data_IF_191333140989
#
_entry.id   IF_191333140989
#
_cell.length_a   1.000
_cell.length_b   1.000
_cell.length_c   1.000
_cell.angle_alpha   90.00
_cell.angle_beta   90.00
_cell.angle_gamma   90.00
#
_symmetry.space_group_name_H-M   'P 1'
#
loop_
_entity.id
_entity.type
_entity.pdbx_description
1 polymer ?
#
# COMPACT_ATOMS: atom_id res chain seq x y z
N UNK A 1 -16.70 -6.94 -8.80
CA UNK A 1 -15.42 -7.09 -10.17
C UNK A 1 -16.37 -6.14 -11.06
N UNK A 2 -17.61 -6.15 -11.62
CA UNK A 2 -18.03 -5.28 -12.40
C UNK A 2 -17.35 -4.06 -12.42
N UNK A 3 -17.61 -3.16 -11.80
CA UNK A 3 -17.21 -1.73 -11.97
C UNK A 3 -15.79 -1.23 -11.98
N UNK A 4 -15.06 -2.52 -11.32
CA UNK A 4 -13.40 -2.51 -11.83
C UNK A 4 -12.95 -3.06 -12.82
N UNK A 5 -13.81 -3.46 -13.61
CA UNK A 5 -13.69 -3.92 -14.72
C UNK A 5 -13.78 -2.84 -16.06
N UNK A 6 -14.94 -2.11 -15.40
CA UNK A 6 -15.24 -1.52 -16.53
C UNK A 6 -14.31 0.12 -16.66
N UNK A 7 -13.97 0.17 -15.11
CA UNK A 7 -12.86 1.26 -14.98
C UNK A 7 -11.44 1.30 -15.71
N UNK A 8 -11.06 -0.15 -16.21
CA UNK A 8 -9.99 -0.46 -16.50
C UNK A 8 -9.91 -0.56 -18.24
N UNK A 9 -11.49 -0.64 -18.73
CA UNK A 9 -11.80 -0.38 -20.12
C UNK A 9 -11.89 0.52 -20.66
N UNK A 10 -12.39 1.92 -19.32
CA UNK A 10 -12.92 3.35 -20.16
C UNK A 10 -10.97 3.27 -19.72
N UNK A 11 -9.93 3.27 -19.11
CA UNK A 11 -8.64 3.82 -19.05
C UNK A 11 -7.93 3.18 -20.26
N UNK A 12 -8.03 1.85 -20.66
CA UNK A 12 -7.48 1.46 -22.39
C UNK A 12 -8.48 2.14 -23.48
N UNK A 13 -9.17 3.15 -22.92
CA UNK A 13 -10.34 3.23 -24.30
C UNK A 13 -9.45 5.04 -24.14
N UNK A 14 -8.86 5.22 -23.14
CA UNK A 14 -8.18 6.59 -23.27
C UNK A 14 -6.46 6.71 -23.21
N UNK A 15 -6.42 5.54 -23.27
CA UNK A 15 -4.83 5.64 -23.56
C UNK A 15 -3.84 6.36 -24.25
N UNK A 16 -4.29 7.29 -25.00
CA UNK A 16 -3.50 8.53 -25.72
C UNK A 16 -3.33 9.25 -24.22
N UNK A 17 -4.55 9.33 -22.95
CA UNK A 17 -4.55 10.68 -22.10
C UNK A 17 -3.66 9.72 -20.75
N UNK A 18 -4.16 8.31 -20.87
CA UNK A 18 -4.02 7.51 -19.37
C UNK A 18 -3.26 6.88 -19.63
N UNK A 19 -1.72 6.89 -19.02
CA UNK A 19 -0.72 6.23 -19.36
C UNK A 19 -0.53 5.31 -18.27
N UNK A 20 -1.32 5.14 -17.06
CA UNK A 20 -1.56 3.98 -16.21
C UNK A 20 -2.28 4.15 -15.17
N UNK A 21 -2.22 3.38 -14.18
CA UNK A 21 -3.28 4.14 -12.46
C UNK A 21 -2.19 3.31 -11.20
N UNK A 22 -2.58 3.62 -9.96
CA UNK A 22 -2.56 3.66 -8.59
C UNK A 22 -3.54 3.40 -8.32
N UNK A 23 -2.51 1.97 -7.21
CA UNK A 23 -3.59 1.38 -6.14
C UNK A 23 -3.72 2.51 -5.06
N UNK A 24 -4.97 2.63 -5.14
CA UNK A 24 -4.94 3.74 -3.48
C UNK A 24 -6.10 2.94 -2.61
N UNK A 25 -5.72 2.31 -1.45
CA UNK A 25 -6.24 1.80 -0.39
C UNK A 25 -7.22 3.12 0.52
N UNK A 26 -7.83 2.64 1.37
CA UNK A 26 -8.78 3.12 2.21
C UNK A 26 -7.92 3.70 3.99
N UNK A 27 -7.44 4.55 4.36
CA UNK A 27 -6.93 4.84 5.29
C UNK A 27 -7.54 4.74 6.50
N UNK A 28 -7.53 3.21 6.85
CA UNK A 28 -8.01 3.25 8.51
C UNK A 28 -7.88 1.96 8.50
N UNK A 29 -8.13 1.29 10.21
CA UNK A 29 -7.43 0.20 10.91
C UNK A 29 -8.26 -0.71 10.22
N UNK A 30 -9.43 -1.05 9.26
CA UNK A 30 -9.48 -2.29 8.41
C UNK A 30 -9.18 -2.64 7.43
N UNK A 31 -8.49 -1.56 6.85
CA UNK A 31 -7.33 -2.20 5.07
C UNK A 31 -6.76 -3.41 5.56
N UNK A 32 -6.58 -4.18 4.71
CA UNK A 32 -6.07 -5.72 4.95
C UNK A 32 -4.93 -5.14 4.81
N UNK A 33 -3.63 -6.15 5.13
CA UNK A 33 -2.13 -5.70 4.94
C UNK A 33 -1.98 -5.90 3.12
N UNK A 34 -2.51 -6.82 2.56
CA UNK A 34 -2.18 -6.97 0.85
C UNK A 34 -2.82 -5.67 0.36
N UNK A 35 -3.81 -4.78 0.93
CA UNK A 35 -3.98 -2.98 0.26
C UNK A 35 -3.55 -2.14 0.79
N UNK A 36 -3.09 -2.27 2.16
CA UNK A 36 -2.23 -1.58 2.87
C UNK A 36 -0.92 -1.54 1.82
N UNK A 37 -0.22 -3.16 1.68
CA UNK A 37 1.26 -3.04 1.20
C UNK A 37 1.14 -2.90 -0.13
N UNK A 38 0.16 -2.81 -1.36
CA UNK A 38 -0.13 -2.49 -2.72
C UNK A 38 -0.32 -0.75 -2.57
N UNK A 39 -0.77 -0.18 -1.59
CA UNK A 39 -1.45 1.17 -1.91
C UNK A 39 -0.37 2.43 -2.38
N UNK A 40 -0.29 2.90 -3.34
CA UNK A 40 0.59 3.94 -3.83
C UNK A 40 1.36 3.35 -4.68
N UNK A 41 1.05 1.98 -5.30
CA UNK A 41 2.35 1.26 -6.42
C UNK A 41 1.04 1.88 -8.02
N UNK A 42 2.03 2.04 -8.90
CA UNK A 42 1.52 2.68 -9.91
C UNK A 42 2.07 1.10 -10.87
N UNK A 43 0.86 1.15 -11.98
CA UNK A 43 0.75 0.44 -12.76
C UNK A 43 0.52 0.51 -14.23
N UNK A 44 1.33 -0.18 -15.05
CA UNK A 44 0.53 0.25 -16.67
C UNK A 44 -0.97 -0.16 -16.64
N UNK A 45 -1.59 0.36 -17.70
CA UNK A 45 -3.07 -0.15 -18.18
C UNK A 45 -3.12 -1.70 -17.88
N UNK A 46 -2.46 -2.09 -18.57
CA UNK A 46 -2.37 -3.88 -18.72
C UNK A 46 -1.94 -4.44 -17.15
N UNK A 47 -1.38 -4.51 -16.98
CA UNK A 47 -0.92 -4.67 -15.55
C UNK A 47 -1.21 -4.56 -14.01
N UNK A 48 -0.53 -5.33 -13.30
CA UNK A 48 -1.14 -5.09 -11.75
C UNK A 48 -2.23 -5.95 -11.57
N UNK A 49 -2.49 -6.13 -9.68
CA UNK A 49 -3.50 -6.63 -9.18
C UNK A 49 -4.53 -5.42 -9.32
N UNK A 50 -5.50 -5.15 -10.22
CA UNK A 50 -6.71 -4.84 -9.30
C UNK A 50 -7.70 -4.85 -8.75
N UNK A 51 -7.93 -3.68 -7.49
CA UNK A 51 -8.79 -3.59 -6.72
C UNK A 51 -10.12 -4.63 -6.37
N UNK A 52 -10.42 -4.55 -5.16
CA UNK A 52 -11.15 -5.84 -4.98
C UNK A 52 -10.91 -7.28 -4.54
N UNK A 53 -9.50 -7.03 -4.01
CA UNK A 53 -8.98 -8.68 -3.96
C UNK A 53 -9.42 -9.61 -3.04
N UNK A 54 -10.00 -8.94 -2.69
CA UNK A 54 -10.78 -9.78 -1.02
C UNK A 54 -11.94 -9.35 -1.02
N UNK A 55 -12.71 -9.80 -0.21
CA UNK A 55 -14.26 -9.17 0.81
C UNK A 55 -14.37 -7.85 1.32
N UNK A 56 -14.83 -7.14 0.90
CA UNK A 56 -15.21 -5.65 1.31
C UNK A 56 -14.04 -4.93 1.46
N UNK A 57 -13.17 -5.29 -0.03
CA UNK A 57 -12.23 -4.37 -0.40
C UNK A 57 -12.36 -3.05 -0.66
N UNK A 58 -12.16 -1.92 -0.09
CA UNK A 58 -12.55 -0.54 -0.51
C UNK A 58 -11.71 0.25 -1.22
N UNK A 59 -10.16 -0.57 -1.64
CA UNK A 59 -9.40 -0.38 -2.47
C UNK A 59 -9.41 0.43 -3.86
N UNK A 60 -9.28 0.89 -4.86
CA UNK A 60 -9.73 1.55 -5.68
C UNK A 60 -8.55 2.16 -6.70
N UNK A 61 -8.35 1.93 -7.73
CA UNK A 61 -8.01 2.52 -9.27
C UNK A 61 -7.94 3.36 -9.31
N UNK A 62 -6.40 4.53 -9.33
CA UNK A 62 -6.81 5.52 -9.29
C UNK A 62 -6.19 6.30 -11.00
N UNK A 63 -6.64 6.58 -11.89
CA UNK A 63 -6.01 6.70 -12.78
C UNK A 63 -4.32 7.86 -12.85
N UNK A 64 -3.61 7.71 -13.63
CA UNK A 64 -2.45 8.57 -14.00
C UNK A 64 -2.46 8.94 -15.67
N UNK A 65 -2.60 10.73 -15.44
CA UNK A 65 -2.66 11.00 -16.19
C UNK A 65 -1.16 11.19 -17.35
N UNK A 66 -1.27 10.87 -18.89
CA UNK A 66 0.26 11.24 -19.11
C UNK A 66 0.87 12.56 -19.03
N UNK A 67 2.02 12.68 -18.72
CA UNK A 67 2.39 14.13 -18.54
C UNK A 67 2.89 15.09 -19.43
N UNK A 68 2.54 14.59 -20.57
CA UNK A 68 2.17 15.54 -21.48
C UNK A 68 0.65 16.36 -21.53
N UNK A 69 0.02 15.70 -20.89
CA UNK A 69 -1.56 16.26 -20.54
C UNK A 69 -1.51 16.84 -19.17
N UNK A 70 -0.60 17.03 -18.41
CA UNK A 70 -0.07 16.85 -17.44
C UNK A 70 -0.38 18.93 -17.45
N UNK A 71 -1.26 19.49 -17.13
CA UNK A 71 -0.96 21.63 -17.14
C UNK A 71 -0.38 22.04 -16.15
N UNK A 72 0.03 21.46 -15.38
CA UNK A 72 1.82 21.84 -14.50
C UNK A 72 0.69 21.94 -13.27
N UNK A 73 -0.09 21.27 -13.15
CA UNK A 73 -1.47 21.56 -11.75
C UNK A 73 -0.87 20.38 -10.76
N UNK A 74 -0.12 21.42 -10.26
CA UNK A 74 0.81 20.26 -8.83
C UNK A 74 -1.43 20.95 -7.94
N UNK A 75 -2.21 20.33 -8.23
CA UNK A 75 -2.94 19.57 -7.36
C UNK A 75 -2.88 18.99 -6.33
N UNK A 76 -1.85 19.47 -5.37
CA UNK A 76 -2.22 18.90 -3.90
C UNK A 76 -3.33 18.77 -3.58
N UNK A 77 -4.34 17.74 -3.95
CA UNK A 77 -5.60 17.19 -3.47
C UNK A 77 -5.49 16.81 -2.10
N UNK A 78 -6.47 16.26 -1.67
CA UNK A 78 -6.57 15.65 -0.62
C UNK A 78 -7.08 14.27 -0.28
N UNK A 79 -6.89 13.55 0.06
CA UNK A 79 -7.24 11.72 0.50
C UNK A 79 -8.17 11.47 1.57
N UNK A 80 -8.94 11.22 1.33
CA UNK A 80 -9.56 10.90 2.70
C UNK A 80 -9.42 9.14 3.81
N UNK A 81 -8.97 9.79 5.27
CA UNK A 81 -8.25 8.82 6.03
C UNK A 81 -9.56 8.89 7.42
N UNK A 82 -9.66 8.07 8.32
CA UNK A 82 -10.63 7.77 9.16
C UNK A 82 -10.47 9.12 10.43
N UNK A 83 -9.09 9.89 10.76
CA UNK A 83 -8.78 10.92 11.56
C UNK A 83 -9.23 11.81 10.44
N UNK A 84 -9.54 12.21 9.26
CA UNK A 84 -9.85 13.25 8.49
C UNK A 84 -9.09 13.38 7.21
N UNK A 85 -8.91 14.55 6.11
CA UNK A 85 -8.30 14.76 5.32
C UNK A 85 -6.88 14.81 6.01
N UNK A 86 -6.07 13.97 4.37
CA UNK A 86 -4.82 14.04 4.76
C UNK A 86 -4.14 14.73 3.26
N UNK A 87 -2.77 15.00 3.07
CA UNK A 87 -2.47 14.95 1.33
C UNK A 87 -2.50 13.85 0.68
N UNK A 88 -2.70 13.91 -0.48
CA UNK A 88 -3.26 12.87 -1.38
C UNK A 88 -1.93 11.73 -1.46
N UNK A 89 -0.90 12.49 -1.81
CA UNK A 89 0.60 11.60 -1.77
C UNK A 89 1.19 11.04 -0.48
N UNK A 90 -0.46 11.15 0.36
CA UNK A 90 0.14 10.17 2.09
C UNK A 90 -0.20 8.73 1.91
N UNK A 91 0.87 7.98 1.59
CA UNK A 91 0.78 6.36 1.66
C UNK A 91 0.30 5.80 2.72
N UNK A 92 -0.49 4.68 2.47
CA UNK A 92 -1.02 3.87 4.05
C UNK A 92 -0.10 3.65 4.77
N UNK A 93 1.28 3.33 4.49
CA UNK A 93 2.35 3.15 5.40
C UNK A 93 2.66 4.83 6.27
N UNK A 94 2.88 5.81 5.70
CA UNK A 94 2.89 6.80 5.80
C UNK A 94 1.66 7.11 7.23
N UNK A 95 0.48 7.00 6.66
CA UNK A 95 -0.23 7.10 7.63
C UNK A 95 -0.76 6.36 8.71
N UNK A 96 -0.10 4.65 8.79
CA UNK A 96 -0.01 3.79 9.81
C UNK A 96 1.03 4.45 10.91
N UNK A 97 1.94 4.81 10.25
CA UNK A 97 2.97 5.31 11.15
C UNK A 97 2.68 6.52 12.28
N UNK A 98 1.64 7.24 11.73
CA UNK A 98 1.16 8.53 12.92
C UNK A 98 -0.41 7.95 13.53
N UNK A 99 -0.46 6.61 13.82
CA UNK A 99 -1.37 5.72 14.59
C UNK A 99 -0.99 5.48 15.76
N UNK A 100 -1.57 5.16 16.57
CA UNK A 100 -1.27 4.53 17.99
C UNK A 100 -0.58 3.14 17.63
N UNK A 101 0.15 2.20 18.63
CA UNK A 101 0.47 0.88 18.38
C UNK A 101 -0.57 0.21 18.35
N UNK A 102 -1.60 0.79 19.07
CA UNK A 102 -2.81 -0.82 19.12
C UNK A 102 -3.58 -0.92 17.99
N UNK A 103 -3.72 0.57 16.83
CA UNK A 103 -3.88 0.56 15.59
C UNK A 103 -3.03 -0.48 14.53
N UNK A 104 -1.85 -0.13 14.71
CA UNK A 104 -0.61 -0.82 14.56
C UNK A 104 -0.80 -2.27 14.17
N UNK A 105 -0.67 -2.43 15.44
CA UNK A 105 -1.08 -4.11 15.84
C UNK A 105 -2.11 -5.12 15.06
N UNK A 106 -3.30 -3.82 15.44
CA UNK A 106 -4.72 -4.32 15.22
C UNK A 106 -4.64 -5.17 13.62
N UNK A 107 -3.43 -3.59 12.79
CA UNK A 107 -3.29 -3.94 11.28
C UNK A 107 -2.74 -4.78 10.88
N UNK A 108 -1.37 -5.24 11.51
CA UNK A 108 0.03 -6.11 10.96
C UNK A 108 0.11 -7.40 11.72
N UNK A 109 -0.56 -6.97 12.76
CA UNK A 109 -0.08 -8.39 13.77
C UNK A 109 0.76 -7.98 14.65
N UNK A 110 1.36 -8.70 15.67
CA UNK A 110 2.01 -8.17 16.79
C UNK A 110 3.45 -8.02 15.97
N UNK A 111 4.02 -9.42 15.64
CA UNK A 111 5.31 -9.57 14.87
C UNK A 111 5.56 -8.26 13.64
N UNK A 112 4.63 -8.15 12.79
CA UNK A 112 4.86 -7.53 11.82
C UNK A 112 4.88 -5.98 12.08
N UNK A 113 4.21 -5.83 13.19
CA UNK A 113 4.06 -4.54 13.89
C UNK A 113 5.33 -3.91 14.40
N UNK A 114 6.18 -5.19 14.99
CA UNK A 114 7.32 -4.84 16.03
C UNK A 114 8.73 -5.01 14.90
N UNK A 115 8.16 -5.21 13.28
CA UNK A 115 9.35 -5.36 12.58
C UNK A 115 9.40 -3.55 11.71
N UNK A 116 8.24 -3.35 11.64
CA UNK A 116 7.26 -2.04 10.84
C UNK A 116 7.79 -1.47 12.33
N UNK A 117 7.42 -0.77 13.29
CA UNK A 117 8.24 -0.05 14.50
C UNK A 117 9.65 0.15 14.76
N UNK A 118 10.00 -0.78 14.43
CA UNK A 118 11.52 -1.11 14.30
C UNK A 118 12.28 -0.01 13.21
N UNK A 119 10.91 0.43 11.99
CA UNK A 119 11.56 0.63 10.74
C UNK A 119 12.40 -0.18 9.73
N UNK A 120 12.71 -1.43 10.61
CA UNK A 120 13.65 -2.83 9.38
C UNK A 120 12.65 -3.47 8.45
N UNK A 121 11.18 -3.16 8.08
CA UNK A 121 10.71 -3.18 6.84
C UNK A 121 9.01 -2.19 6.90
N UNK A 122 9.32 -1.72 5.52
CA UNK A 122 7.74 -0.64 5.08
C UNK A 122 6.92 -1.59 5.38
N UNK A 123 5.70 -1.17 4.83
CA UNK A 123 4.82 -2.43 4.75
C UNK A 123 4.45 -2.85 3.66
N UNK A 124 5.19 -2.08 2.11
CA UNK A 124 5.40 -2.66 0.98
C UNK A 124 5.82 -3.89 1.54
N UNK A 125 6.65 -4.59 1.96
CA UNK A 125 7.83 -5.63 2.43
C UNK A 125 6.90 -6.65 2.64
N UNK A 126 5.84 -6.35 2.84
CA UNK A 126 5.13 -7.74 3.61
C UNK A 126 4.52 -8.83 2.86
N UNK A 127 4.45 -8.16 1.62
CA UNK A 127 3.63 -8.74 0.10
C UNK A 127 4.48 -8.81 -0.46
N UNK A 128 4.61 -9.80 -1.93
CA UNK A 128 4.97 -9.91 -3.54
C UNK A 128 4.00 -8.95 -4.14
N UNK A 129 4.15 -8.72 -5.41
CA UNK A 129 3.97 -7.85 -6.23
C UNK A 129 2.44 -8.16 -6.44
N UNK A 130 2.01 -8.95 -6.41
CA UNK A 130 0.58 -9.97 -6.54
C UNK A 130 0.04 -9.43 -5.59
N UNK A 131 0.40 -9.01 -3.93
CA UNK A 131 -0.27 -8.52 -2.92
C UNK A 131 -0.37 -10.15 -2.11
N UNK A 132 0.39 -11.16 -1.81
CA UNK A 132 0.29 -11.93 -1.55
C UNK A 132 1.11 -11.86 -0.65
N UNK A 133 0.63 -12.07 0.69
CA UNK A 133 1.48 -11.97 2.20
C UNK A 133 2.32 -13.02 2.55
N UNK A 134 3.56 -12.17 2.71
CA UNK A 134 4.81 -13.34 3.06
C UNK A 134 4.55 -13.87 4.75
N UNK A 135 4.65 -14.71 5.19
CA UNK A 135 4.67 -15.45 6.12
C UNK A 135 5.97 -15.03 6.67
N UNK A 136 6.28 -15.10 8.40
CA UNK A 136 7.05 -14.53 8.92
C UNK A 136 8.48 -15.31 9.17
N UNK A 137 8.32 -16.88 8.29
CA UNK A 137 9.88 -17.20 8.12
C UNK A 137 10.24 -16.79 6.71
N UNK A 138 9.41 -16.45 5.56
CA UNK A 138 9.95 -16.12 4.37
C UNK A 138 10.12 -14.69 4.69
N UNK A 139 9.56 -13.79 5.61
CA UNK A 139 10.16 -12.40 5.74
C UNK A 139 11.43 -12.48 6.41
N UNK A 140 12.02 -13.53 7.20
CA UNK A 140 13.06 -13.56 7.83
C UNK A 140 14.02 -14.25 6.53
N UNK A 141 13.63 -15.03 5.88
CA UNK A 141 14.31 -15.23 4.69
C UNK A 141 15.06 -14.14 3.45
N UNK A 142 13.73 -13.73 2.84
CA UNK A 142 13.92 -12.75 2.49
C UNK A 142 14.63 -11.32 2.95
N UNK A 143 14.84 -10.95 4.21
CA UNK A 143 15.45 -10.23 4.68
C UNK A 143 16.62 -10.83 5.81
N UNK A 144 17.93 -10.74 5.38
CA UNK A 144 18.77 -12.01 5.91
C UNK A 144 19.28 -10.80 7.49
N UNK A 145 19.14 -9.71 7.28
CA UNK A 145 19.52 -8.45 8.49
C UNK A 145 18.53 -8.54 9.59
N UNK A 146 17.61 -9.20 9.35
CA UNK A 146 16.16 -9.07 10.92
C UNK A 146 16.79 -10.24 11.51
N UNK A 147 17.90 -11.17 10.81
CA UNK A 147 18.55 -12.43 11.94
C UNK A 147 19.59 -11.99 13.03
N UNK A 148 20.17 -10.89 12.60
CA UNK A 148 21.31 -10.12 13.20
C UNK A 148 21.05 -9.51 14.80
N UNK A 149 20.19 -9.34 15.36
CA UNK A 149 19.93 -8.94 16.57
C UNK A 149 19.14 -9.31 17.65
N UNK A 150 19.47 -11.00 17.57
CA UNK A 150 19.53 -11.72 18.58
C UNK A 150 20.33 -12.11 20.03
N UNK A 151 21.61 -10.89 19.96
CA UNK A 151 23.20 -11.44 20.73
C UNK A 151 23.90 -10.49 21.26
N UNK A 152 23.15 -10.00 21.59
CA UNK A 152 24.00 -8.81 23.12
C UNK A 152 22.94 -8.66 24.17
N UNK A 153 23.01 -9.45 24.48
CA UNK A 153 23.27 -9.04 25.85
C UNK A 153 23.84 -10.04 26.57
N UNK A 154 25.54 -9.76 26.50
CA UNK A 154 26.76 -9.96 27.45
C UNK A 154 25.85 -9.15 28.85
N UNK A 155 25.87 -10.09 29.77
CA UNK A 155 26.05 -9.65 31.40
C UNK A 155 26.99 -9.01 31.37
N UNK A 156 27.21 -8.30 32.16
CA UNK A 156 28.53 -7.58 32.80
C UNK A 156 27.50 -7.66 34.86
#
# INVERSE_FOLDING_TARGET
>A
HMGEQARKETYLANDDVIDGWEFTATLDGKTSITCASLDGNKYPLNTGPLPKLHWNCRSVAVPKVNPEYDLGSEIIGERASINGPVAANRTYGGWLKDQNKSVRIEVLGEERAKLFDSGKLSIGKFTDKSGKIYTLPELKKLNPQLLHHSSTLRFQ
#
